data_IF_002832133118
#
_entry.id   IF_002832133118
#
_cell.length_a   1.000
_cell.length_b   1.000
_cell.length_c   1.000
_cell.angle_alpha   90.00
_cell.angle_beta   90.00
_cell.angle_gamma   90.00
#
_symmetry.space_group_name_H-M   'P 1'
#
loop_
_entity.id
_entity.type
_entity.pdbx_description
1 polymer ?
#
# COMPACT_ATOMS: atom_id res chain seq x y z
N UNK A 1 4.48 19.70 -2.57
CA UNK A 1 3.51 18.71 -2.01
C UNK A 1 3.34 16.90 -3.01
N UNK A 2 3.82 16.26 -2.48
CA UNK A 2 3.77 15.05 -3.35
C UNK A 2 1.95 14.57 -3.06
N UNK A 3 1.63 13.47 -4.17
CA UNK A 3 0.48 13.44 -4.72
C UNK A 3 0.61 12.06 -4.59
N UNK A 4 -0.98 11.93 -4.31
CA UNK A 4 -1.07 10.05 -4.95
C UNK A 4 -0.22 9.44 -6.09
N UNK A 5 -0.71 9.88 -6.91
CA UNK A 5 0.08 9.73 -8.64
C UNK A 5 1.68 9.50 -7.95
N UNK A 6 2.12 10.31 -7.47
CA UNK A 6 3.82 10.17 -7.08
C UNK A 6 3.90 8.63 -6.14
N UNK A 7 2.74 8.44 -5.33
CA UNK A 7 3.40 7.66 -4.24
C UNK A 7 2.85 5.70 -4.53
N UNK A 8 2.05 6.18 -5.42
CA UNK A 8 1.05 4.92 -6.03
C UNK A 8 1.73 3.72 -6.46
N UNK A 9 0.68 2.74 -6.59
CA UNK A 9 1.85 1.38 -7.44
C UNK A 9 0.66 1.40 -8.65
N UNK A 10 1.59 1.51 -9.94
CA UNK A 10 0.88 2.05 -11.17
C UNK A 10 0.04 0.99 -11.23
N UNK A 11 -0.85 1.14 -12.26
CA UNK A 11 -1.83 -0.39 -12.34
C UNK A 11 -1.41 -1.30 -13.21
N UNK A 12 -0.25 -0.99 -13.84
CA UNK A 12 0.80 -2.25 -14.33
C UNK A 12 1.26 -2.81 -13.58
N UNK A 13 1.30 -2.74 -12.57
CA UNK A 13 2.06 -3.46 -11.61
C UNK A 13 1.28 -4.28 -10.35
N UNK A 14 0.10 -3.72 -10.52
CA UNK A 14 -1.08 -4.40 -9.56
C UNK A 14 -1.61 -6.30 -9.77
N UNK A 15 -1.75 -6.44 -8.41
CA UNK A 15 -2.11 -7.77 -8.18
C UNK A 15 -3.30 -7.61 -8.16
N UNK A 16 -4.11 -8.67 -9.23
CA UNK A 16 -5.84 -8.83 -9.16
C UNK A 16 -6.31 -9.73 -9.88
N UNK A 17 -7.64 -9.81 -9.07
CA UNK A 17 -8.28 -11.13 -8.95
C UNK A 17 -9.95 -10.61 -9.70
N UNK A 18 -10.31 -11.76 -10.45
CA UNK A 18 -11.88 -11.32 -10.79
C UNK A 18 -12.53 -11.59 -9.76
N UNK A 19 -13.52 -10.82 -9.89
CA UNK A 19 -14.88 -11.13 -8.93
C UNK A 19 -15.65 -12.20 -8.97
N UNK A 20 -15.80 -12.79 -10.34
CA UNK A 20 -17.02 -14.16 -10.36
C UNK A 20 -16.08 -15.38 -10.65
N UNK A 21 -14.45 -15.10 -10.21
CA UNK A 21 -13.66 -16.53 -9.78
C UNK A 21 -13.82 -17.17 -8.89
N UNK A 22 -13.96 -18.46 -8.94
CA UNK A 22 -14.17 -19.59 -7.91
C UNK A 22 -13.04 -19.44 -7.11
N UNK A 23 -13.30 -19.97 -5.97
CA UNK A 23 -11.90 -20.18 -5.38
C UNK A 23 -11.48 -21.50 -5.65
N UNK A 24 -11.92 -22.14 -5.93
CA UNK A 24 -11.51 -23.68 -6.51
C UNK A 24 -10.56 -23.36 -7.75
N UNK A 25 -11.13 -22.03 -8.24
CA UNK A 25 -10.02 -22.03 -9.66
C UNK A 25 -8.87 -21.46 -9.55
N UNK A 26 -8.69 -21.09 -7.91
CA UNK A 26 -7.09 -20.18 -7.82
C UNK A 26 -6.30 -21.23 -7.49
N UNK A 27 -5.19 -21.53 -8.17
CA UNK A 27 -4.09 -22.23 -7.83
C UNK A 27 -2.96 -21.17 -6.95
N UNK A 28 -3.10 -21.67 -5.35
CA UNK A 28 -2.33 -21.00 -4.15
C UNK A 28 -0.58 -20.49 -4.92
N UNK A 29 -0.16 -21.43 -5.55
CA UNK A 29 1.16 -21.03 -5.90
C UNK A 29 1.27 -20.17 -7.54
N UNK A 30 -0.06 -19.56 -8.02
CA UNK A 30 -0.05 -18.56 -8.48
C UNK A 30 -0.22 -17.00 -8.13
N UNK A 31 -0.20 -16.86 -6.63
CA UNK A 31 -0.47 -15.62 -5.99
C UNK A 31 0.68 -15.10 -5.81
N UNK A 32 0.76 -13.91 -5.62
CA UNK A 32 1.93 -13.20 -5.16
C UNK A 32 1.65 -12.75 -3.63
N UNK A 33 2.32 -13.57 -3.35
CA UNK A 33 2.40 -13.75 -1.46
C UNK A 33 3.14 -12.26 -1.03
N UNK A 34 4.23 -11.41 -1.74
CA UNK A 34 4.27 -10.42 -1.18
C UNK A 34 3.07 -9.31 -1.61
N UNK A 35 1.83 -9.25 -1.91
CA UNK A 35 1.01 -8.23 -2.17
C UNK A 35 -0.43 -8.87 -0.81
N UNK A 36 -0.33 -7.69 -0.05
CA UNK A 36 -0.98 -8.23 1.38
C UNK A 36 -2.34 -7.89 0.73
N UNK A 37 -3.03 -6.90 -0.08
CA UNK A 37 -4.36 -6.68 -0.70
C UNK A 37 -4.20 -6.33 -2.11
N UNK A 38 -5.62 -7.00 -2.83
CA UNK A 38 -5.56 -7.74 -4.06
C UNK A 38 -6.92 -6.96 -4.70
N UNK A 39 -6.77 -6.31 -5.67
CA UNK A 39 -7.48 -5.95 -5.97
C UNK A 39 -8.12 -6.47 -7.12
N UNK A 40 -9.67 -6.37 -6.87
CA UNK A 40 -11.12 -7.05 -7.42
C UNK A 40 -11.35 -6.38 -8.32
N UNK A 41 -11.70 -7.34 -9.79
CA UNK A 41 -11.86 -6.24 -10.67
C UNK A 41 -13.10 -7.10 -11.27
N UNK A 42 -14.05 -6.40 -12.25
CA UNK A 42 -15.15 -6.93 -12.94
C UNK A 42 -14.78 -7.13 -14.41
N UNK A 43 -14.87 -8.63 -14.52
CA UNK A 43 -14.56 -9.08 -15.79
C UNK A 43 -12.73 -8.81 -16.58
N UNK A 44 -12.15 -8.74 -15.17
CA UNK A 44 -10.61 -8.38 -15.41
C UNK A 44 -10.12 -7.24 -15.88
N UNK A 45 -11.19 -6.24 -15.81
CA UNK A 45 -11.19 -4.70 -16.20
C UNK A 45 -10.34 -3.92 -15.07
N UNK A 46 -9.63 -3.15 -14.72
CA UNK A 46 -8.93 -2.30 -14.14
C UNK A 46 -9.78 -1.20 -13.70
N UNK A 47 -10.42 -0.92 -14.68
CA UNK A 47 -11.08 0.81 -14.66
C UNK A 47 -12.46 0.08 -13.80
N UNK A 48 -13.02 -1.39 -13.54
CA UNK A 48 -14.00 -1.57 -13.14
C UNK A 48 -13.57 -2.25 -11.84
N UNK A 49 -13.45 -2.16 -10.74
CA UNK A 49 -12.90 -2.30 -9.76
C UNK A 49 -14.22 -2.72 -8.69
N UNK A 50 -14.26 -3.74 -8.05
CA UNK A 50 -15.62 -4.23 -7.21
C UNK A 50 -15.03 -4.22 -6.17
N UNK A 51 -13.38 -4.30 -5.43
CA UNK A 51 -13.54 -3.88 -4.03
C UNK A 51 -12.13 -4.40 -3.93
N UNK A 52 -11.94 -5.00 -3.13
CA UNK A 52 -10.13 -5.37 -2.58
C UNK A 52 -10.50 -6.35 -1.65
N UNK A 53 -9.61 -7.65 -1.88
CA UNK A 53 -9.45 -8.30 -1.35
C UNK A 53 -7.74 -8.91 -0.20
N UNK A 54 -8.20 -9.29 0.88
CA UNK A 54 -6.85 -9.05 1.59
C UNK A 54 -6.33 -10.66 1.20
N UNK A 55 -5.15 -11.08 1.40
CA UNK A 55 -4.70 -12.20 0.81
C UNK A 55 -4.90 -13.16 1.65
N UNK A 56 -4.68 -12.60 3.12
CA UNK A 56 -4.67 -13.25 4.54
C UNK A 56 -6.50 -14.11 4.45
N UNK A 57 -7.16 -13.40 3.59
CA UNK A 57 -8.36 -14.22 3.62
C UNK A 57 -9.01 -15.21 2.71
N UNK A 58 -8.33 -14.89 1.82
CA UNK A 58 -8.39 -15.55 0.63
C UNK A 58 -7.67 -16.91 1.31
N UNK A 59 -6.16 -16.63 1.82
CA UNK A 59 -5.41 -17.93 2.57
C UNK A 59 -6.61 -19.15 3.10
N UNK A 60 -6.94 -18.19 4.02
CA UNK A 60 -7.61 -18.96 4.98
C UNK A 60 -8.52 -19.64 4.79
N UNK A 61 -9.65 -19.25 3.61
CA UNK A 61 -10.91 -19.69 2.76
C UNK A 61 -10.11 -20.63 1.85
N UNK A 62 -9.17 -20.82 1.27
CA UNK A 62 -8.98 -22.07 0.46
C UNK A 62 -8.22 -23.17 1.51
N UNK A 63 -7.61 -22.76 3.15
CA UNK A 63 -7.45 -23.59 3.13
C UNK A 63 -8.50 -24.49 4.03
N UNK A 64 -10.24 -23.77 3.87
CA UNK A 64 -10.44 -24.15 4.39
C UNK A 64 -11.56 -25.22 3.60
N UNK A 65 -10.92 -25.34 1.72
CA UNK A 65 -11.72 -25.59 0.93
C UNK A 65 -12.97 -24.72 0.88
N UNK A 66 -12.93 -23.36 0.72
CA UNK A 66 -14.53 -23.00 0.29
C UNK A 66 -14.14 -23.14 -1.27
N UNK A 67 -13.91 -24.34 -1.79
CA UNK A 67 -13.80 -24.13 -3.30
C UNK A 67 -14.93 -23.08 -4.15
N UNK A 68 -16.79 -23.19 -3.50
CA UNK A 68 -17.77 -22.88 -4.08
C UNK A 68 -17.81 -21.28 -3.84
N UNK A 69 -17.24 -20.77 -2.82
CA UNK A 69 -17.28 -19.04 -2.92
C UNK A 69 -16.47 -18.59 -4.29
N UNK A 70 -16.50 -17.32 -4.43
CA UNK A 70 -15.98 -16.39 -5.49
C UNK A 70 -15.36 -15.36 -4.77
N UNK A 71 -13.99 -15.04 -5.78
CA UNK A 71 -13.13 -13.62 -4.75
C UNK A 71 -14.54 -12.85 -4.62
N UNK A 72 -15.32 -12.50 -5.02
CA UNK A 72 -16.32 -11.23 -4.66
C UNK A 72 -16.91 -11.43 -3.17
N UNK A 73 -17.03 -12.80 -3.22
CA UNK A 73 -18.02 -13.26 -1.92
C UNK A 73 -17.07 -12.57 -0.37
N UNK A 74 -15.51 -12.95 -0.62
CA UNK A 74 -14.60 -12.22 0.62
C UNK A 74 -13.72 -10.62 0.31
N UNK A 75 -14.53 -10.01 -0.89
CA UNK A 75 -14.02 -8.53 -0.96
C UNK A 75 -14.56 -7.73 0.31
N UNK A 76 -13.46 -6.35 0.49
CA UNK A 76 -14.26 -5.78 1.28
C UNK A 76 -14.18 -4.25 0.12
N UNK A 77 -15.10 -3.40 0.42
CA UNK A 77 -15.70 -2.15 -0.35
C UNK A 77 -14.02 -1.33 -0.41
N UNK A 78 -14.01 -0.80 -1.87
CA UNK A 78 -12.80 0.19 -2.32
C UNK A 78 -13.14 0.90 -1.89
N UNK A 79 -12.28 2.07 -1.57
CA UNK A 79 -12.32 3.69 -1.33
C UNK A 79 -11.43 4.05 -2.21
N UNK A 80 -12.07 5.27 -2.13
CA UNK A 80 -11.46 5.61 -3.44
C UNK A 80 -10.56 7.20 -3.45
N UNK A 81 -9.77 7.64 -3.60
CA UNK A 81 -9.02 9.12 -4.07
C UNK A 81 -8.59 9.58 -5.44
N UNK A 82 -8.71 10.54 -5.74
CA UNK A 82 -8.03 11.41 -6.99
C UNK A 82 -6.76 10.96 -6.59
N UNK A 83 -6.04 10.77 -8.27
CA UNK A 83 -4.07 11.10 -8.33
C UNK A 83 -3.99 12.65 -7.54
N UNK A 84 -4.80 13.78 -7.81
CA UNK A 84 -3.73 14.67 -7.60
C UNK A 84 -3.89 14.93 -5.58
N UNK A 85 -4.45 13.83 -5.29
CA UNK A 85 -4.74 14.15 -3.57
C UNK A 85 -3.07 14.23 -2.75
N UNK A 86 -2.98 15.56 -1.80
CA UNK A 86 -1.78 15.16 -1.59
C UNK A 86 -1.86 14.37 -0.24
N UNK A 87 -0.30 14.05 -0.10
CA UNK A 87 0.14 12.85 1.30
C UNK A 87 -0.31 13.09 2.40
N UNK A 88 -0.49 14.43 2.69
CA UNK A 88 -1.35 14.48 4.19
C UNK A 88 -2.91 14.32 4.41
N UNK A 89 -3.68 14.60 2.84
CA UNK A 89 -4.88 14.23 3.10
C UNK A 89 -5.09 13.03 2.85
N UNK A 90 -3.89 11.96 2.20
CA UNK A 90 -4.17 10.61 2.61
C UNK A 90 -4.13 9.92 3.54
N UNK A 91 -3.01 10.56 3.98
CA UNK A 91 -2.86 10.12 5.52
C UNK A 91 -4.43 10.24 6.79
N UNK A 92 -4.55 11.98 6.59
CA UNK A 92 -6.26 11.91 7.03
C UNK A 92 -7.30 10.95 6.29
N UNK A 93 -7.31 10.74 5.61
CA UNK A 93 -8.26 9.93 5.02
C UNK A 93 -8.28 8.38 5.67
N UNK A 94 -6.20 7.85 5.61
CA UNK A 94 -6.84 6.28 6.27
C UNK A 94 -6.88 6.36 7.56
N UNK A 95 -6.73 7.61 8.42
CA UNK A 95 -7.20 7.63 9.67
C UNK A 95 -8.72 7.47 10.36
N UNK A 96 -9.32 8.22 8.94
CA UNK A 96 -10.64 8.48 8.80
C UNK A 96 -11.76 6.58 8.82
N UNK A 97 -10.98 6.41 7.55
CA UNK A 97 -11.25 4.92 7.45
C UNK A 97 -10.63 3.74 7.67
N UNK A 98 -11.48 2.80 7.68
CA UNK A 98 -10.34 1.58 8.24
C UNK A 98 -9.96 0.80 7.41
N UNK A 99 -9.99 1.05 6.31
CA UNK A 99 -8.48 0.96 5.18
C UNK A 99 -7.13 0.64 5.02
N UNK A 100 -6.20 0.44 4.48
CA UNK A 100 -5.08 0.69 3.85
C UNK A 100 -4.84 0.74 3.01
N UNK A 101 -5.50 0.72 1.73
CA UNK A 101 -5.39 0.97 0.57
C UNK A 101 -6.42 1.56 -0.12
N UNK A 102 -6.39 2.54 -1.05
CA UNK A 102 -7.01 3.13 -1.54
C UNK A 102 -6.81 3.01 -3.05
N UNK A 103 -8.35 3.02 -3.68
CA UNK A 103 -7.64 2.76 -5.15
C UNK A 103 -7.51 4.61 -6.09
N UNK A 104 -6.58 4.30 -6.61
CA UNK A 104 -6.64 6.30 -7.15
C UNK A 104 -7.03 5.79 -8.41
N UNK A 105 -8.01 7.40 -8.95
CA UNK A 105 -8.34 7.58 -10.24
C UNK A 105 -7.76 8.61 -10.97
N UNK A 106 -7.79 8.35 -11.94
CA UNK A 106 -7.04 9.57 -13.15
C UNK A 106 -8.43 10.64 -13.25
N UNK A 107 -8.47 11.73 -13.85
CA UNK A 107 -9.07 12.53 -14.34
C UNK A 107 -10.39 12.59 -15.08
N UNK A 108 -10.05 11.39 -15.84
CA UNK A 108 -11.39 10.59 -16.74
C UNK A 108 -12.04 9.66 -16.35
N UNK A 109 -11.85 9.01 -14.89
CA UNK A 109 -12.00 8.40 -13.69
C UNK A 109 -11.76 6.80 -14.00
N UNK A 110 -10.79 6.45 -15.00
CA UNK A 110 -9.92 5.16 -14.90
C UNK A 110 -9.04 5.23 -13.73
N UNK A 111 -8.53 3.81 -13.71
CA UNK A 111 -8.11 3.54 -12.53
C UNK A 111 -6.34 4.10 -12.60
N UNK A 112 -5.80 4.57 -12.11
CA UNK A 112 -4.43 5.07 -12.16
C UNK A 112 -3.38 3.86 -11.25
N UNK A 113 -3.47 3.78 -10.69
CA UNK A 113 -2.99 2.39 -9.61
C UNK A 113 -3.80 2.41 -7.92
N UNK A 114 -2.98 1.68 -7.14
CA UNK A 114 -3.32 2.00 -5.79
C UNK A 114 -2.70 2.83 -4.67
N UNK A 115 -2.89 3.05 -3.87
CA UNK A 115 -1.87 3.58 -2.75
C UNK A 115 -2.04 3.09 -1.38
N UNK A 116 -1.35 2.51 -0.62
CA UNK A 116 -1.24 1.59 0.51
C UNK A 116 -1.01 2.94 1.90
N UNK A 117 -1.87 2.90 3.37
CA UNK A 117 -1.17 3.86 4.41
C UNK A 117 0.48 3.27 4.06
N UNK A 118 0.66 2.10 4.25
CA UNK A 118 2.61 2.14 4.31
C UNK A 118 3.27 3.08 3.76
N UNK A 119 2.84 3.27 1.93
CA UNK A 119 3.30 3.81 1.13
C UNK A 119 3.32 5.36 1.35
N UNK A 120 2.25 5.53 2.26
CA UNK A 120 2.24 7.27 2.61
C UNK A 120 3.15 7.18 3.84
N UNK A 121 3.22 7.13 4.66
CA UNK A 121 3.90 6.66 5.61
C UNK A 121 5.48 6.78 5.50
N UNK A 122 5.89 6.05 4.36
CA UNK A 122 7.22 6.30 3.77
C UNK A 122 7.29 7.49 3.32
N UNK A 123 6.57 7.68 2.34
CA UNK A 123 6.23 9.30 1.95
C UNK A 123 6.67 10.48 2.66
N UNK A 124 5.94 10.02 3.71
CA UNK A 124 6.25 11.56 4.86
C UNK A 124 7.34 11.23 5.61
N UNK A 125 7.73 10.23 6.14
CA UNK A 125 8.82 10.14 6.85
C UNK A 125 10.14 10.46 5.84
N UNK A 126 10.04 10.22 4.79
CA UNK A 126 11.52 10.64 3.88
C UNK A 126 11.10 12.19 3.73
N UNK A 127 9.74 12.80 3.50
CA UNK A 127 10.00 14.54 3.34
C UNK A 127 10.48 15.06 5.02
N UNK A 128 10.65 14.17 5.93
CA UNK A 128 10.55 14.46 6.95
C UNK A 128 12.21 14.52 7.26
N UNK A 129 12.98 13.27 6.71
CA UNK A 129 14.55 13.13 6.86
C UNK A 129 15.05 14.68 5.65
N UNK A 130 14.29 14.44 4.52
CA UNK A 130 14.38 15.52 3.36
C UNK A 130 14.59 17.06 3.83
N UNK A 131 13.93 17.57 5.14
CA UNK A 131 13.99 18.65 5.58
C UNK A 131 15.18 18.97 5.67
N UNK A 132 15.88 18.07 6.57
CA UNK A 132 17.29 18.22 7.39
C UNK A 132 18.18 18.36 6.43
N UNK A 133 18.76 19.81 6.84
CA UNK A 133 20.17 20.57 5.71
C UNK A 133 21.39 19.09 5.49
N UNK A 134 21.81 18.65 4.77
CA UNK A 134 22.68 17.63 4.76
C UNK A 134 23.77 18.17 5.74
N UNK A 135 24.32 19.28 5.23
CA UNK A 135 25.31 19.77 6.38
C UNK A 135 25.26 19.66 7.53
N UNK A 136 23.91 20.31 8.25
CA UNK A 136 24.04 20.11 9.84
C UNK A 136 23.71 18.26 9.80
N UNK A 137 23.31 17.58 9.61
CA UNK A 137 23.65 15.85 9.64
C UNK A 137 24.72 16.03 9.73
N UNK A 138 25.87 15.85 8.49
CA UNK A 138 27.10 15.56 8.82
C UNK A 138 27.74 16.46 10.09
N UNK A 139 27.31 17.11 10.40
CA UNK A 139 27.43 17.94 11.83
C UNK A 139 27.21 17.63 12.72
N UNK A 140 26.05 16.90 12.49
CA UNK A 140 25.73 16.25 14.22
C UNK A 140 26.08 14.52 14.57
N UNK A 141 26.19 14.07 12.99
CA UNK A 141 27.10 12.94 13.44
C UNK A 141 28.35 13.09 13.93
N UNK A 142 28.80 14.18 13.46
CA UNK A 142 30.50 14.65 13.71
C UNK A 142 30.56 14.53 15.27
N UNK A 143 29.69 15.37 15.79
CA UNK A 143 29.70 15.45 16.70
C UNK A 143 29.16 14.39 17.92
N UNK A 144 28.10 13.74 17.40
CA UNK A 144 28.06 12.26 18.13
C UNK A 144 29.17 11.65 17.99
N UNK A 145 29.72 11.17 17.17
CA UNK A 145 31.11 10.78 17.33
C UNK A 145 32.34 10.93 18.46
N UNK A 146 32.42 12.14 17.76
CA UNK A 146 33.15 13.04 19.13
C UNK A 146 32.92 13.21 20.40
N UNK A 147 31.47 13.04 20.92
CA UNK A 147 31.07 12.48 22.04
C UNK A 147 31.10 11.71 22.68
N UNK A 148 30.85 10.86 21.78
CA UNK A 148 31.17 9.17 22.24
C UNK A 148 31.76 9.57 23.46
N UNK A 149 31.85 9.08 24.69
CA UNK A 149 32.84 8.77 25.16
C UNK A 149 33.77 7.82 24.68
N UNK A 150 34.28 8.33 23.56
CA UNK A 150 34.89 7.53 22.94
C UNK A 150 35.57 6.58 24.29
N UNK A 151 35.33 6.80 24.84
CA UNK A 151 34.73 5.93 25.52
C UNK A 151 34.55 5.50 26.09
N UNK A 152 33.31 5.30 25.86
CA UNK A 152 32.58 5.16 26.85
C UNK A 152 32.52 4.32 26.69
N UNK A 153 32.85 3.49 27.26
CA UNK A 153 32.40 3.17 27.87
C UNK A 153 33.46 2.70 27.98
N UNK A 154 33.30 3.07 27.63
CA UNK A 154 34.44 2.38 27.60
C UNK A 154 34.34 2.98 28.68
N UNK A 155 34.29 3.79 28.42
CA UNK A 155 34.45 4.34 29.20
C UNK A 155 33.72 4.38 29.78
N UNK A 156 33.71 4.36 29.91
CA UNK A 156 33.51 4.30 30.54
C UNK A 156 33.55 3.97 31.11
#
# INVERSE_FOLDING_TARGET
DVTAREIMTHRLDLASLENDKLLGQINPSDLDMTHSRIVVTMDGDLDDIAGIIYLRDLLLALAEDRTDLKVGDLKKPAHIVHESTPAHQLLHQFQLKRQHLFVVLDEYGGTSGVVSLEDVLEELVGEIIDETDPEEEESRKTEEDKGLPKNRPEDA
#
